data_IF_363930792745
#
_entry.id   IF_363930792745
#
_cell.length_a   1.000
_cell.length_b   1.000
_cell.length_c   1.000
_cell.angle_alpha   90.00
_cell.angle_beta   90.00
_cell.angle_gamma   90.00
#
_symmetry.space_group_name_H-M   'P 1'
#
loop_
_entity.id
_entity.type
_entity.pdbx_description
1 polymer ?
#
# COMPACT_ATOMS: atom_id res chain seq x y z
N UNK A 1 -21.67 17.51 -29.06
CA UNK A 1 -20.44 17.29 -28.16
C UNK A 1 -19.96 17.57 -27.02
N UNK A 2 -21.01 17.46 -25.95
CA UNK A 2 -20.72 18.34 -24.88
C UNK A 2 -19.80 17.67 -23.45
N UNK A 3 -18.67 17.99 -23.52
CA UNK A 3 -17.47 17.24 -22.62
C UNK A 3 -18.42 16.58 -21.27
N UNK A 4 -18.89 14.97 -21.05
CA UNK A 4 -19.16 14.90 -19.78
C UNK A 4 -18.07 14.74 -18.66
N UNK A 5 -18.51 16.60 -17.49
CA UNK A 5 -17.86 16.56 -16.59
C UNK A 5 -18.52 14.88 -15.99
N UNK A 6 -16.57 14.36 -15.90
CA UNK A 6 -16.57 13.48 -15.28
C UNK A 6 -16.80 13.86 -13.53
N UNK A 7 -17.46 13.00 -13.32
CA UNK A 7 -17.70 13.98 -11.15
C UNK A 7 -16.53 13.40 -10.81
N UNK A 8 -15.66 14.12 -10.10
CA UNK A 8 -14.66 13.93 -9.28
C UNK A 8 -15.15 12.85 -8.19
N UNK A 9 -15.07 11.68 -8.65
CA UNK A 9 -15.20 10.37 -7.52
C UNK A 9 -13.52 10.61 -6.32
N UNK A 10 -14.36 11.23 -5.09
CA UNK A 10 -13.14 11.20 -4.53
C UNK A 10 -13.16 10.90 -3.13
N UNK A 11 -12.65 9.94 -2.50
CA UNK A 11 -13.04 9.46 -0.89
C UNK A 11 -12.12 10.18 -0.03
N UNK A 12 -12.19 10.53 0.91
CA UNK A 12 -11.34 11.10 2.10
C UNK A 12 -11.34 10.55 3.72
N UNK A 13 -10.31 9.78 3.92
CA UNK A 13 -9.66 9.17 4.91
C UNK A 13 -8.93 10.29 5.97
N UNK A 14 -8.92 9.81 7.50
CA UNK A 14 -7.89 9.93 8.43
C UNK A 14 -7.60 9.03 8.79
N UNK A 15 -5.99 9.02 8.89
CA UNK A 15 -5.33 8.11 9.91
C UNK A 15 -5.12 8.77 10.83
N UNK A 16 -5.53 8.34 12.17
CA UNK A 16 -5.67 8.65 13.52
C UNK A 16 -4.13 8.58 14.27
N UNK A 17 -4.13 9.25 15.42
CA UNK A 17 -2.51 8.92 15.95
C UNK A 17 -2.05 7.60 16.71
N UNK A 18 -3.61 7.31 17.03
CA UNK A 18 -3.91 5.48 17.47
C UNK A 18 -3.77 4.66 15.95
N UNK A 19 -3.51 4.73 15.36
CA UNK A 19 -2.99 4.04 13.75
C UNK A 19 -5.03 3.17 13.49
N UNK A 20 -5.75 4.19 13.59
CA UNK A 20 -6.85 3.62 13.29
C UNK A 20 -7.03 4.56 11.75
N UNK A 21 -8.04 3.85 10.89
CA UNK A 21 -8.87 4.97 9.39
C UNK A 21 -9.93 4.71 9.79
N UNK A 22 -10.18 6.19 9.61
CA UNK A 22 -11.96 6.33 9.66
C UNK A 22 -11.86 7.03 8.11
N UNK A 23 -13.00 6.48 7.45
CA UNK A 23 -13.48 6.95 6.51
C UNK A 23 -14.88 8.39 6.46
N UNK A 24 -14.45 9.58 5.76
CA UNK A 24 -15.43 10.31 5.80
C UNK A 24 -16.38 11.04 4.62
N UNK A 25 -17.50 11.28 4.53
CA UNK A 25 -18.22 11.69 2.65
C UNK A 25 -17.72 12.70 2.41
N UNK A 26 -16.99 13.85 3.22
CA UNK A 26 -16.10 14.91 2.86
C UNK A 26 -15.32 15.60 3.17
N UNK A 27 -14.48 16.50 2.55
CA UNK A 27 -13.09 17.23 2.70
C UNK A 27 -13.39 17.80 4.07
N UNK A 28 -14.46 18.42 4.47
CA UNK A 28 -14.53 19.45 5.95
C UNK A 28 -14.82 18.49 6.73
N UNK A 29 -15.31 17.42 6.79
CA UNK A 29 -15.88 16.27 7.76
C UNK A 29 -14.05 15.58 8.29
N UNK A 30 -13.56 15.51 6.68
CA UNK A 30 -12.35 14.90 7.64
C UNK A 30 -11.25 15.66 7.86
N UNK A 31 -11.09 17.21 7.59
CA UNK A 31 -10.49 18.09 7.81
C UNK A 31 -10.63 18.41 9.07
N UNK A 32 -11.88 18.56 10.07
CA UNK A 32 -12.12 18.64 11.48
C UNK A 32 -11.81 17.81 12.48
N UNK A 33 -11.20 16.49 12.15
CA UNK A 33 -10.82 15.33 13.16
C UNK A 33 -9.43 15.69 14.06
N UNK A 34 -9.53 15.76 15.09
CA UNK A 34 -8.69 16.35 15.77
C UNK A 34 -7.69 15.70 16.14
N UNK A 35 -7.43 14.31 15.97
CA UNK A 35 -6.60 13.36 16.40
C UNK A 35 -6.01 12.71 15.07
N UNK A 36 -6.62 13.69 14.30
CA UNK A 36 -5.83 13.49 12.86
C UNK A 36 -4.27 13.54 12.85
N UNK A 37 -3.37 12.33 12.40
CA UNK A 37 -2.13 12.39 11.76
C UNK A 37 -1.91 12.55 10.25
N UNK A 38 -3.28 12.52 9.45
CA UNK A 38 -2.46 12.02 7.91
C UNK A 38 -3.93 11.92 7.34
N UNK A 39 -4.12 13.21 6.41
CA UNK A 39 -5.94 13.18 5.58
C UNK A 39 -5.04 12.12 4.61
N UNK A 40 -6.04 11.42 3.91
CA UNK A 40 -5.62 10.74 2.75
C UNK A 40 -6.91 10.88 2.10
N UNK A 41 -6.54 11.11 0.75
CA UNK A 41 -7.24 11.69 -0.08
C UNK A 41 -7.47 10.33 -1.42
N UNK A 42 -8.25 9.84 -1.72
CA UNK A 42 -8.21 9.11 -3.22
C UNK A 42 -9.13 9.88 -3.87
N UNK A 43 -8.44 9.92 -4.70
CA UNK A 43 -9.27 10.63 -6.20
C UNK A 43 -9.04 9.22 -7.06
N UNK A 44 -10.42 8.84 -8.10
CA UNK A 44 -10.10 7.46 -8.94
C UNK A 44 -11.03 7.96 -9.65
N UNK A 45 -10.77 7.10 -10.40
CA UNK A 45 -11.57 6.99 -11.77
C UNK A 45 -12.29 5.32 -12.04
N UNK A 46 -13.43 5.21 -12.03
CA UNK A 46 -14.01 4.07 -12.34
C UNK A 46 -14.19 3.90 -14.34
N UNK A 47 -14.14 2.62 -14.47
CA UNK A 47 -14.35 1.39 -15.42
C UNK A 47 -15.35 0.73 -15.69
N UNK A 48 -16.37 1.03 -16.12
CA UNK A 48 -17.20 0.15 -16.33
C UNK A 48 -17.31 -1.21 -16.64
N UNK A 49 -16.86 -2.48 -16.54
CA UNK A 49 -17.10 -3.41 -17.27
C UNK A 49 -18.52 -3.84 -17.52
N UNK A 50 -18.90 -4.36 -19.01
CA UNK A 50 -20.45 -4.15 -19.63
C UNK A 50 -21.07 -5.62 -18.65
N UNK A 51 -20.45 -6.47 -18.08
CA UNK A 51 -21.07 -7.24 -17.59
C UNK A 51 -21.49 -7.81 -16.23
N UNK A 52 -21.94 -6.21 -15.82
CA UNK A 52 -22.71 -6.04 -14.54
C UNK A 52 -21.97 -6.33 -13.29
N UNK A 53 -20.43 -6.50 -13.61
CA UNK A 53 -19.72 -6.32 -12.31
C UNK A 53 -19.29 -5.13 -11.37
N UNK A 54 -18.48 -5.46 -10.32
CA UNK A 54 -17.99 -3.96 -9.93
C UNK A 54 -17.11 -3.49 -10.77
N UNK A 55 -17.43 -2.46 -10.83
CA UNK A 55 -16.46 -1.16 -11.53
C UNK A 55 -14.98 -1.56 -11.33
N UNK A 56 -14.30 -0.93 -12.58
CA UNK A 56 -12.80 -1.10 -11.99
C UNK A 56 -12.49 -0.12 -12.00
N UNK A 57 -11.91 0.44 -11.10
CA UNK A 57 -11.46 1.59 -10.16
C UNK A 57 -9.61 1.83 -10.36
N UNK A 58 -9.23 2.97 -10.80
CA UNK A 58 -7.91 3.46 -10.80
C UNK A 58 -7.77 4.64 -9.62
N UNK A 59 -7.48 4.21 -8.58
CA UNK A 59 -7.17 4.90 -7.42
C UNK A 59 -5.89 5.87 -7.42
N UNK A 60 -5.77 6.80 -7.52
CA UNK A 60 -4.53 8.05 -7.27
C UNK A 60 -4.37 8.36 -5.56
N UNK A 61 -3.81 8.16 -4.94
CA UNK A 61 -4.12 8.48 -3.40
C UNK A 61 -3.03 9.90 -3.02
N UNK A 62 -3.70 10.95 -2.25
CA UNK A 62 -2.83 11.70 -1.91
C UNK A 62 -2.75 11.90 -0.77
N UNK A 63 -0.95 12.35 0.32
CA UNK A 63 -1.01 12.28 1.51
C UNK A 63 -1.42 14.20 1.86
N UNK A 64 -2.14 14.18 3.00
CA UNK A 64 -1.33 15.66 3.68
C UNK A 64 -1.31 15.23 5.07
N UNK A 65 -0.44 15.93 5.61
CA UNK A 65 -0.35 16.60 7.14
C UNK A 65 -1.03 17.51 7.42
N UNK A 66 -1.19 17.61 8.72
CA UNK A 66 -2.02 18.36 9.76
C UNK A 66 -1.95 20.21 8.34
N UNK A 67 -0.86 20.59 8.21
CA UNK A 67 -0.91 22.18 7.87
C UNK A 67 -1.09 21.48 6.18
N UNK A 68 -1.62 20.43 5.66
CA UNK A 68 -2.45 20.31 4.58
C UNK A 68 -1.31 20.90 3.31
N UNK A 69 -0.10 20.06 3.28
CA UNK A 69 0.85 19.95 2.37
C UNK A 69 0.78 18.76 2.43
N UNK A 70 0.46 18.61 0.65
CA UNK A 70 0.66 17.41 0.16
C UNK A 70 2.00 16.34 0.33
N UNK A 71 1.96 15.54 0.75
CA UNK A 71 3.11 14.40 1.07
C UNK A 71 3.13 13.24 0.54
N UNK A 72 4.14 12.58 0.79
CA UNK A 72 4.08 11.36 -0.02
C UNK A 72 3.92 10.61 1.38
N UNK A 73 3.50 9.19 1.72
CA UNK A 73 3.72 8.26 2.99
C UNK A 73 5.36 7.79 2.96
N UNK A 74 5.93 9.06 4.08
CA UNK A 74 6.92 8.77 4.54
C UNK A 74 7.35 7.95 6.02
N UNK A 75 8.55 7.06 5.97
CA UNK A 75 8.96 6.96 7.23
C UNK A 75 10.40 6.15 7.21
N UNK A 76 11.72 7.01 7.87
CA UNK A 76 12.71 6.99 8.01
C UNK A 76 13.08 7.38 6.58
N UNK A 77 12.84 8.68 6.28
CA UNK A 77 13.72 8.27 4.69
C UNK A 77 12.85 7.80 3.38
N UNK A 78 12.14 6.54 3.96
CA UNK A 78 11.11 5.63 2.66
C UNK A 78 10.09 5.89 2.39
N UNK A 79 10.15 6.04 1.48
CA UNK A 79 8.22 6.71 0.82
C UNK A 79 7.95 5.70 0.00
N UNK A 80 6.31 5.82 -0.10
CA UNK A 80 5.99 4.95 -0.71
C UNK A 80 5.22 5.85 -2.38
N UNK A 81 5.86 6.11 -3.42
CA UNK A 81 6.05 6.61 -4.61
C UNK A 81 3.89 6.44 -5.74
N UNK A 82 3.70 5.35 -5.18
CA UNK A 82 2.58 5.08 -6.38
C UNK A 82 2.11 3.86 -6.08
N UNK A 83 0.79 3.88 -5.73
CA UNK A 83 -0.19 2.41 -5.56
C UNK A 83 -0.85 2.47 -6.63
N UNK A 84 -1.15 0.94 -7.27
CA UNK A 84 -1.78 0.71 -8.93
C UNK A 84 -2.73 -0.81 -8.14
N UNK A 85 -3.93 -0.20 -7.77
CA UNK A 85 -4.49 -1.66 -7.72
C UNK A 85 -5.26 -1.81 -9.11
N UNK A 86 -5.48 -3.18 -9.25
CA UNK A 86 -6.32 -3.90 -9.87
C UNK A 86 -7.55 -4.97 -9.58
N UNK A 87 -8.72 -4.50 -10.08
CA UNK A 87 -9.98 -5.36 -9.26
C UNK A 87 -10.20 -6.42 -10.48
N UNK A 88 -10.34 -7.56 -9.98
CA UNK A 88 -11.04 -8.28 -11.20
C UNK A 88 -11.58 -9.04 -10.21
N UNK A 89 -13.05 -9.82 -10.60
CA UNK A 89 -14.20 -10.24 -10.12
C UNK A 89 -13.35 -11.06 -8.95
N UNK A 90 -13.19 -11.26 -7.47
CA UNK A 90 -11.91 -11.92 -7.04
C UNK A 90 -12.20 -11.74 -5.57
N UNK A 91 -11.91 -12.95 -4.81
CA UNK A 91 -12.20 -12.95 -3.66
C UNK A 91 -10.80 -12.20 -2.83
N UNK A 92 -10.01 -11.79 -3.96
CA UNK A 92 -9.09 -11.29 -3.15
C UNK A 92 -8.73 -9.82 -4.24
N UNK A 93 -7.79 -8.66 -3.55
CA UNK A 93 -7.93 -7.83 -4.53
C UNK A 93 -5.97 -7.69 -4.58
N UNK A 94 -6.00 -6.95 -5.60
CA UNK A 94 -4.17 -7.34 -6.11
C UNK A 94 -3.98 -5.82 -6.20
N UNK A 95 -2.81 -5.21 -6.08
CA UNK A 95 -2.24 -4.10 -6.02
C UNK A 95 -0.74 -4.37 -6.20
N UNK A 96 0.08 -3.27 -6.85
CA UNK A 96 1.22 -3.02 -6.61
C UNK A 96 1.64 -1.31 -6.17
N UNK A 97 2.55 -1.95 -5.19
CA UNK A 97 3.43 -0.45 -4.46
C UNK A 97 4.52 -0.17 -5.33
N UNK A 98 4.67 1.06 -5.59
CA UNK A 98 6.44 1.38 -5.79
C UNK A 98 6.62 2.32 -4.59
N UNK A 99 7.99 1.87 -4.15
CA UNK A 99 8.26 2.35 -3.22
C UNK A 99 10.08 2.99 -3.18
N UNK A 100 10.37 3.67 -2.79
CA UNK A 100 11.89 4.56 -2.95
C UNK A 100 12.25 4.41 -1.40
N UNK A 101 13.70 4.45 -1.51
CA UNK A 101 14.55 4.40 -0.67
C UNK A 101 15.08 5.49 -0.28
N UNK A 102 15.89 5.78 0.81
CA UNK A 102 16.42 7.15 1.23
C UNK A 102 17.45 7.53 0.30
N UNK A 103 17.71 7.05 -0.55
CA UNK A 103 18.71 6.89 -1.82
C UNK A 103 17.86 7.18 -3.26
N UNK A 104 16.43 7.29 -3.00
CA UNK A 104 15.33 7.65 -4.37
C UNK A 104 15.91 6.54 -5.54
N UNK A 105 16.10 5.15 -4.85
CA UNK A 105 16.64 3.93 -5.80
C UNK A 105 14.38 3.62 -5.32
N UNK A 106 14.19 3.13 -6.49
CA UNK A 106 12.70 2.63 -6.60
C UNK A 106 12.72 1.24 -7.04
N UNK A 107 11.52 0.48 -6.20
CA UNK A 107 11.30 -0.54 -6.51
C UNK A 107 9.61 -1.57 -6.50
N UNK A 108 9.17 -2.21 -7.08
CA UNK A 108 7.82 -2.24 -6.99
C UNK A 108 7.21 -3.59 -6.58
N UNK A 109 6.26 -3.49 -6.09
CA UNK A 109 5.91 -4.48 -4.97
C UNK A 109 4.71 -5.01 -5.48
N UNK A 110 4.26 -6.67 -5.83
CA UNK A 110 3.17 -6.99 -6.04
C UNK A 110 2.64 -7.51 -4.44
N UNK A 111 1.19 -7.05 -4.38
CA UNK A 111 0.62 -7.47 -2.95
C UNK A 111 -0.70 -8.06 -3.43
N UNK A 112 -0.74 -8.86 -2.58
CA UNK A 112 -2.45 -9.60 -2.61
C UNK A 112 -3.48 -9.61 -1.24
N UNK A 113 -4.68 -8.71 -0.54
CA UNK A 113 -5.21 -9.14 0.24
C UNK A 113 -6.54 -9.76 -0.37
N UNK A 114 -6.89 -10.32 0.83
CA UNK A 114 -8.22 -11.01 0.42
C UNK A 114 -9.40 -10.50 0.92
N UNK A 115 -10.40 -10.54 0.00
CA UNK A 115 -11.80 -9.26 0.59
C UNK A 115 -12.16 -10.02 1.91
N UNK A 116 -12.19 -9.02 2.82
CA UNK A 116 -13.30 -9.23 4.12
C UNK A 116 -15.15 -9.30 3.18
N UNK A 117 -15.73 -9.74 4.44
CA UNK A 117 -17.41 -9.68 3.48
C UNK A 117 -18.01 -8.48 3.90
N UNK A 118 -17.48 -7.45 4.47
CA UNK A 118 -18.32 -6.72 4.92
C UNK A 118 -18.94 -5.25 4.12
N UNK A 119 -17.68 -4.74 3.40
CA UNK A 119 -18.28 -3.75 2.01
C UNK A 119 -17.08 -3.40 1.28
N UNK A 120 -17.58 -3.50 -0.02
CA UNK A 120 -16.65 -3.08 -1.43
C UNK A 120 -15.70 -2.10 -1.07
N UNK A 121 -15.95 -0.96 -0.35
CA UNK A 121 -14.90 0.29 0.17
C UNK A 121 -14.17 0.05 1.32
N UNK A 122 -14.35 -0.84 2.33
CA UNK A 122 -13.81 -0.88 3.24
C UNK A 122 -12.31 -2.09 2.98
N UNK A 123 -12.20 -2.37 1.42
CA UNK A 123 -10.97 -2.90 1.11
C UNK A 123 -9.90 -2.21 0.77
N UNK A 124 -10.29 -0.86 -0.06
CA UNK A 124 -9.39 0.16 -0.34
C UNK A 124 -8.51 0.47 1.22
N UNK A 125 -8.86 0.27 2.17
CA UNK A 125 -8.23 0.90 3.10
C UNK A 125 -7.19 -0.09 3.29
N UNK A 126 -7.73 -1.45 3.25
CA UNK A 126 -6.56 -2.61 3.86
C UNK A 126 -4.99 -2.56 2.53
N UNK A 127 -5.87 -1.98 1.57
CA UNK A 127 -4.98 -1.65 1.02
C UNK A 127 -3.91 -0.36 1.26
N UNK A 128 -4.11 0.74 1.90
CA UNK A 128 -3.86 1.71 2.51
C UNK A 128 -2.82 1.18 3.61
N UNK A 129 -3.04 0.50 4.58
CA UNK A 129 -2.95 -0.20 6.14
C UNK A 129 -1.63 -1.16 5.42
N UNK A 130 -1.54 -1.87 4.47
CA UNK A 130 -0.97 -2.67 3.87
C UNK A 130 0.22 -2.35 3.44
N UNK A 131 0.10 -1.26 3.05
CA UNK A 131 1.35 -0.27 2.70
C UNK A 131 1.67 0.24 3.67
N UNK A 132 0.86 0.74 4.46
CA UNK A 132 2.02 1.29 5.67
C UNK A 132 2.62 0.19 6.59
N UNK A 133 2.20 -0.76 6.68
CA UNK A 133 2.96 -1.55 7.48
C UNK A 133 4.29 -2.11 6.29
N UNK A 134 4.13 -2.23 5.18
CA UNK A 134 5.42 -2.64 4.60
C UNK A 134 6.26 -1.39 4.50
N UNK A 135 6.14 -0.54 5.03
CA UNK A 135 6.83 0.60 4.57
C UNK A 135 7.53 0.97 5.99
N UNK A 136 6.84 0.80 7.54
CA UNK A 136 6.98 0.80 8.73
C UNK A 136 8.29 -0.70 8.63
N UNK A 137 8.02 -1.60 8.14
CA UNK A 137 9.01 -2.62 7.91
C UNK A 137 10.56 -2.63 7.03
N UNK A 138 10.17 -2.13 6.33
CA UNK A 138 11.02 -1.20 5.27
C UNK A 138 12.07 -0.14 6.11
N UNK A 139 11.13 0.05 6.84
CA UNK A 139 11.96 1.52 7.64
C UNK A 139 13.03 1.47 8.70
N UNK A 140 13.43 -0.14 9.09
CA UNK A 140 13.52 -0.57 9.72
C UNK A 140 15.53 -0.44 9.25
N UNK A 141 15.40 -0.38 7.52
CA UNK A 141 16.32 -0.79 6.93
C UNK A 141 17.29 0.61 6.47
N UNK A 142 18.62 0.60 5.98
CA UNK A 142 19.00 1.48 5.43
C UNK A 142 18.42 1.66 3.94
N UNK A 143 18.95 1.17 3.26
CA UNK A 143 18.09 1.38 1.80
C UNK A 143 17.62 -0.39 1.75
N UNK A 144 17.57 0.05 0.23
CA UNK A 144 17.51 -1.64 -1.13
C UNK A 144 18.28 -2.56 -1.02
N UNK A 145 20.13 -2.24 -0.96
CA UNK A 145 20.80 -3.18 -0.76
C UNK A 145 21.42 -3.95 0.19
N UNK A 146 21.06 -3.29 1.38
CA UNK A 146 21.08 -3.89 2.81
C UNK A 146 19.83 -4.95 3.19
N UNK A 147 18.52 -4.60 2.63
CA UNK A 147 18.03 -5.96 1.98
C UNK A 147 17.88 -6.98 1.29
N UNK A 148 18.87 -6.64 0.20
CA UNK A 148 19.18 -7.62 -0.73
C UNK A 148 20.47 -8.49 0.07
N UNK A 149 20.78 -7.96 0.85
CA UNK A 149 22.12 -8.21 1.24
C UNK A 149 21.51 -9.48 2.85
N UNK A 150 20.60 -9.04 3.03
CA UNK A 150 19.98 -9.77 4.00
C UNK A 150 19.20 -10.91 3.88
N UNK A 151 18.39 -11.02 2.64
CA UNK A 151 17.94 -11.76 1.91
C UNK A 151 18.79 -12.97 1.44
N UNK A 152 20.12 -12.51 0.69
CA UNK A 152 21.14 -13.68 0.15
C UNK A 152 21.38 -14.10 1.59
N UNK A 153 21.44 -13.30 2.76
CA UNK A 153 22.27 -14.34 4.11
C UNK A 153 21.08 -15.23 4.35
N UNK A 154 20.02 -14.54 4.12
CA UNK A 154 19.36 -16.36 4.50
C UNK A 154 19.09 -17.22 4.00
N UNK A 155 19.28 -17.15 2.34
CA UNK A 155 19.38 -17.98 1.39
C UNK A 155 20.61 -18.77 1.77
N UNK A 156 21.80 -18.08 1.96
CA UNK A 156 23.00 -19.13 2.28
C UNK A 156 22.51 -19.51 3.06
N UNK A 157 22.16 -19.07 4.82
CA UNK A 157 22.15 -20.13 5.91
C UNK A 157 21.61 -21.15 5.44
N UNK A 158 20.21 -21.35 4.96
CA UNK A 158 19.49 -22.38 4.87
C UNK A 158 20.39 -23.44 3.58
N UNK A 159 20.76 -22.80 2.80
CA UNK A 159 21.88 -23.83 2.19
C UNK A 159 23.58 -24.36 2.66
N UNK A 160 23.92 -23.71 3.65
CA UNK A 160 24.74 -24.42 4.57
C UNK A 160 24.26 -25.22 5.39
N UNK A 161 23.04 -24.99 5.77
CA UNK A 161 22.51 -26.07 6.77
C UNK A 161 21.99 -27.15 6.11
N UNK A 162 21.48 -27.29 4.77
CA UNK A 162 21.19 -28.66 3.65
C UNK A 162 22.30 -28.96 3.67
N UNK A 163 23.37 -28.63 3.33
CA UNK A 163 24.94 -29.45 2.75
C UNK A 163 25.71 -30.05 4.05
N UNK A 164 25.23 -29.27 5.27
CA UNK A 164 25.49 -29.86 6.56
C UNK A 164 25.16 -31.04 7.21
N UNK A 165 23.40 -31.15 6.79
CA UNK A 165 22.28 -32.54 7.04
C UNK A 165 23.27 -33.50 6.28
N UNK A 166 22.94 -33.23 4.57
CA UNK A 166 23.92 -33.88 3.79
C UNK A 166 25.35 -35.05 4.82
N UNK A 167 25.99 -33.79 4.40
CA UNK A 167 27.31 -34.65 5.23
C UNK A 167 27.50 -34.95 5.86
N UNK A 168 26.50 -34.74 7.29
CA UNK A 168 26.58 -35.73 8.58
C UNK A 168 25.75 -36.95 8.04
N UNK A 169 25.16 -36.90 7.34
CA UNK A 169 24.36 -38.35 6.68
C UNK A 169 24.99 -39.38 5.87
N UNK A 170 25.82 -38.84 5.23
CA UNK A 170 27.06 -39.42 4.53
C UNK A 170 28.09 -39.83 5.67
N UNK A 171 28.57 -39.59 7.04
CA UNK A 171 29.21 -39.58 8.01
C UNK A 171 28.71 -41.05 8.23
N UNK A 172 27.39 -41.43 8.55
CA UNK A 172 26.56 -42.53 9.45
C UNK A 172 26.22 -43.76 8.39
#
# INVERSE_FOLDING_TARGET
MEALETSKNERYFVLKTNDVIEEFDSLDSALRQKDRKILIVDKFKELYTPDGGYPWRISNFEFFSDSRTATKLTCNNWTIETFNITYKSSSRIKFTLTISDPFQRIKRFPFEIKRGKETPDSHDLDVVLCALKELNRLSKFHDWEQIDLYKENEILKEKIKELSDKLDAHKK
#
